data_IF_855258623470
#
_entry.id   IF_855258623470
#
_cell.length_a   1.000
_cell.length_b   1.000
_cell.length_c   1.000
_cell.angle_alpha   90.00
_cell.angle_beta   90.00
_cell.angle_gamma   90.00
#
_symmetry.space_group_name_H-M   'P 1'
#
loop_
_entity.id
_entity.type
_entity.pdbx_description
1 polymer ?
#
# COMPACT_ATOMS: atom_id res chain seq x y z
N UNK A 1 16.06 -37.17 -1.74
CA UNK A 1 15.76 -36.02 -2.47
C UNK A 1 16.08 -36.17 -4.04
N UNK A 2 14.90 -36.36 -4.30
CA UNK A 2 15.14 -36.91 -5.97
C UNK A 2 15.69 -35.57 -6.99
N UNK A 3 16.30 -34.49 -6.41
CA UNK A 3 16.46 -33.50 -7.07
C UNK A 3 17.82 -32.61 -6.66
N UNK A 4 18.71 -32.40 -7.67
CA UNK A 4 19.83 -31.53 -7.01
C UNK A 4 19.71 -30.59 -5.89
N UNK A 5 20.29 -30.40 -4.92
CA UNK A 5 20.05 -29.11 -3.98
C UNK A 5 20.78 -28.07 -4.33
N UNK A 6 20.19 -26.89 -4.14
CA UNK A 6 21.20 -25.37 -4.41
C UNK A 6 22.50 -25.68 -3.11
N UNK A 7 23.03 -25.28 -3.66
CA UNK A 7 24.65 -25.17 -3.07
C UNK A 7 24.64 -23.96 -2.33
N UNK A 8 24.39 -23.53 -0.72
CA UNK A 8 24.04 -22.08 -0.55
C UNK A 8 25.43 -21.33 -1.03
N UNK A 9 26.72 -22.28 -0.49
CA UNK A 9 27.99 -21.92 -0.60
C UNK A 9 28.31 -21.35 -1.93
N UNK A 10 27.67 -21.60 -3.54
CA UNK A 10 27.96 -21.08 -4.04
C UNK A 10 27.44 -19.11 -4.24
N UNK A 11 26.30 -18.97 -2.99
CA UNK A 11 26.16 -17.71 -2.87
C UNK A 11 26.72 -16.61 -3.02
N UNK A 12 27.68 -15.94 -3.92
CA UNK A 12 27.64 -14.89 -3.60
C UNK A 12 26.99 -13.16 -3.38
N UNK A 13 27.01 -13.12 -1.68
CA UNK A 13 26.05 -11.94 -1.22
C UNK A 13 27.00 -10.75 -1.61
N UNK A 14 26.24 -9.66 -1.94
CA UNK A 14 26.51 -7.79 -1.12
C UNK A 14 25.68 -8.04 0.20
N UNK A 15 26.95 -6.77 0.97
CA UNK A 15 26.60 -6.49 2.46
C UNK A 15 25.07 -5.57 1.43
N UNK A 16 24.14 -5.82 3.09
CA UNK A 16 23.08 -5.04 2.28
C UNK A 16 22.76 -3.81 2.66
N UNK A 17 24.18 -3.43 2.64
CA UNK A 17 24.05 -1.46 2.56
C UNK A 17 24.50 -1.13 1.13
N UNK A 18 24.34 -2.22 -0.39
CA UNK A 18 24.58 -1.92 -1.45
C UNK A 18 23.50 -2.42 -2.11
N UNK A 19 22.37 -2.27 -1.42
CA UNK A 19 21.06 -3.09 -1.68
C UNK A 19 20.24 -1.81 -2.42
N UNK A 20 20.20 -1.79 -3.62
CA UNK A 20 19.67 -0.87 -4.41
C UNK A 20 18.01 -1.01 -4.42
N UNK A 21 17.29 0.05 -4.01
CA UNK A 21 15.87 0.29 -3.54
C UNK A 21 15.47 0.77 -4.69
N UNK A 22 14.33 0.17 -5.88
CA UNK A 22 13.38 0.93 -6.61
C UNK A 22 12.78 2.16 -6.63
N UNK A 23 12.37 2.03 -5.00
CA UNK A 23 11.49 3.03 -4.40
C UNK A 23 12.41 3.82 -3.60
N UNK A 24 11.94 5.13 -3.25
CA UNK A 24 12.42 5.76 -2.24
C UNK A 24 11.05 5.98 -1.45
N UNK A 25 11.67 6.47 -0.20
CA UNK A 25 10.28 7.17 0.84
C UNK A 25 9.85 8.56 0.30
N UNK A 26 10.58 9.57 -0.13
CA UNK A 26 9.77 10.73 -1.09
C UNK A 26 8.51 10.37 -1.79
N UNK A 27 8.82 8.95 -2.47
CA UNK A 27 7.43 8.62 -3.29
C UNK A 27 6.09 8.21 -2.48
N UNK A 28 6.20 8.19 -1.09
CA UNK A 28 5.44 7.82 -0.21
C UNK A 28 4.20 8.76 0.14
N UNK A 29 3.13 8.64 0.42
CA UNK A 29 2.34 9.14 1.32
C UNK A 29 2.07 9.44 2.30
N UNK A 30 2.28 10.55 3.24
CA UNK A 30 2.19 10.37 4.94
C UNK A 30 0.90 10.85 5.49
N UNK A 31 0.05 10.87 6.19
CA UNK A 31 -0.59 11.36 6.59
C UNK A 31 -0.62 12.70 7.27
N UNK A 32 0.58 13.41 7.53
CA UNK A 32 1.04 14.84 8.13
C UNK A 32 1.18 15.73 6.53
N UNK A 33 1.08 15.09 5.41
CA UNK A 33 1.78 15.30 4.11
C UNK A 33 0.69 16.45 3.85
N UNK A 34 0.87 17.01 2.75
CA UNK A 34 -0.35 17.96 1.78
C UNK A 34 -1.02 16.63 0.85
N UNK A 35 -2.37 16.83 0.94
CA UNK A 35 -3.21 16.08 0.44
C UNK A 35 -3.12 16.32 -0.73
N UNK A 36 -2.61 15.10 -1.92
CA UNK A 36 -2.78 14.47 -2.92
C UNK A 36 -4.01 15.42 -3.67
N UNK A 37 -3.94 15.84 -4.83
CA UNK A 37 -4.87 16.24 -5.38
C UNK A 37 -5.78 15.60 -6.40
N UNK A 38 -6.75 14.70 -6.11
CA UNK A 38 -7.45 13.72 -7.11
C UNK A 38 -9.04 14.15 -7.05
N UNK A 39 -9.38 14.19 -8.24
CA UNK A 39 -10.77 14.46 -8.22
C UNK A 39 -11.72 13.27 -9.23
N UNK A 40 -12.40 12.88 -9.19
CA UNK A 40 -13.23 12.08 -9.89
C UNK A 40 -14.79 12.20 -9.55
N UNK A 41 -15.49 12.61 -10.82
CA UNK A 41 -17.38 12.29 -10.52
C UNK A 41 -18.02 11.93 -9.60
N UNK A 42 -17.58 9.92 -9.87
CA UNK A 42 -17.86 9.21 -8.86
C UNK A 42 -17.50 9.62 -6.91
N UNK A 43 -16.89 10.78 -6.71
CA UNK A 43 -16.34 10.96 -5.15
C UNK A 43 -17.66 11.40 -4.64
N UNK A 44 -18.23 12.53 -5.07
CA UNK A 44 -19.29 12.96 -4.20
C UNK A 44 -20.71 11.60 -4.12
N UNK A 45 -20.60 11.19 -5.25
CA UNK A 45 -21.82 10.22 -4.86
C UNK A 45 -21.43 8.95 -4.20
N UNK A 46 -20.26 8.76 -4.09
CA UNK A 46 -19.33 7.76 -3.17
C UNK A 46 -19.31 7.84 -1.72
N UNK A 47 -18.58 9.46 -1.68
CA UNK A 47 -18.72 9.72 0.06
C UNK A 47 -20.09 9.72 0.39
N UNK A 48 -21.17 10.56 -0.31
CA UNK A 48 -22.79 10.28 -0.10
C UNK A 48 -23.38 9.51 0.65
N UNK A 49 -23.22 7.90 0.20
CA UNK A 49 -23.25 6.80 0.05
C UNK A 49 -22.56 6.26 1.40
N UNK A 50 -21.20 6.40 1.53
CA UNK A 50 -20.74 6.13 3.03
C UNK A 50 -20.99 6.38 4.27
N UNK A 51 -20.98 7.41 3.54
CA UNK A 51 -21.36 8.51 5.39
C UNK A 51 -22.89 8.09 5.59
N UNK A 52 -23.55 7.77 4.71
CA UNK A 52 -25.00 7.51 5.28
C UNK A 52 -25.32 6.28 5.69
N UNK A 53 -24.27 5.04 4.99
CA UNK A 53 -24.48 4.04 5.63
C UNK A 53 -23.46 3.52 6.76
N UNK A 54 -22.16 4.57 7.27
CA UNK A 54 -22.38 4.74 8.60
C UNK A 54 -22.81 5.43 9.07
N UNK A 55 -23.65 6.30 9.44
CA UNK A 55 -24.88 6.83 10.21
C UNK A 55 -25.63 5.98 10.90
N UNK A 56 -25.66 4.85 9.80
CA UNK A 56 -26.96 4.22 9.93
C UNK A 56 -25.99 2.89 10.71
N UNK A 57 -25.25 3.02 11.08
CA UNK A 57 -24.18 1.56 11.28
C UNK A 57 -24.57 0.35 10.64
N UNK A 58 -24.34 0.73 9.04
CA UNK A 58 -24.31 -0.07 8.22
C UNK A 58 -22.44 -0.70 7.90
N UNK A 59 -22.42 -2.11 7.77
CA UNK A 59 -21.17 -2.18 7.28
C UNK A 59 -20.20 -1.75 6.13
N UNK A 60 -19.32 -1.18 6.22
CA UNK A 60 -18.33 -0.42 4.73
C UNK A 60 -17.56 -1.84 4.98
N UNK A 61 -17.43 -2.12 3.68
CA UNK A 61 -16.21 -2.72 3.21
C UNK A 61 -15.22 -2.24 2.03
N UNK A 62 -14.34 -2.06 1.90
CA UNK A 62 -13.02 -1.26 1.45
C UNK A 62 -12.38 -2.85 1.09
N UNK A 63 -12.14 -3.10 -0.27
CA UNK A 63 -11.05 -3.74 -1.02
C UNK A 63 -10.01 -3.21 -1.56
N UNK A 64 -8.66 -3.71 -1.41
CA UNK A 64 -7.26 -2.74 -2.03
C UNK A 64 -6.78 -3.35 -2.61
N UNK A 65 -6.32 -3.11 -3.69
CA UNK A 65 -4.88 -4.23 -4.02
C UNK A 65 -3.59 -3.54 -2.98
N UNK A 66 -2.46 -4.46 -2.78
CA UNK A 66 -1.38 -3.96 -2.77
C UNK A 66 -0.58 -2.99 -2.99
N UNK A 67 -0.75 -2.05 -3.87
CA UNK A 67 -0.16 -1.05 -4.67
C UNK A 67 -0.88 0.07 -3.57
N UNK A 68 -2.33 0.05 -3.32
CA UNK A 68 -3.05 1.50 -2.92
C UNK A 68 -1.95 1.70 -1.20
N UNK A 69 -1.14 0.23 -0.48
CA UNK A 69 -0.72 0.46 0.34
C UNK A 69 0.72 0.91 0.54
N UNK A 70 1.37 0.76 -0.70
CA UNK A 70 2.67 0.76 -1.46
C UNK A 70 2.95 2.01 -1.59
N UNK A 71 1.79 2.96 -1.73
CA UNK A 71 2.28 4.32 -2.28
C UNK A 71 2.02 5.29 -0.89
N UNK A 72 1.65 4.30 0.74
CA UNK A 72 1.70 4.86 1.63
C UNK A 72 0.54 5.35 2.12
N UNK A 73 -0.14 4.64 1.84
CA UNK A 73 -2.04 5.11 2.26
C UNK A 73 -1.97 3.58 3.26
N UNK A 74 -0.97 3.48 3.59
CA UNK A 74 -1.17 2.29 4.81
C UNK A 74 -1.63 2.62 6.34
N UNK A 75 -1.28 4.03 6.51
CA UNK A 75 -1.47 4.74 7.86
C UNK A 75 -2.59 5.19 7.76
N UNK A 76 -3.31 5.40 6.87
CA UNK A 76 -4.64 6.15 6.37
C UNK A 76 -5.72 5.05 6.54
N UNK A 77 -5.49 4.07 6.40
CA UNK A 77 -6.57 2.67 5.94
C UNK A 77 -6.34 1.70 7.28
N UNK A 78 -5.55 1.63 7.74
CA UNK A 78 -5.41 0.45 8.58
C UNK A 78 -4.21 1.26 10.30
N UNK A 79 -5.64 1.58 10.80
CA UNK A 79 -5.43 2.12 12.01
C UNK A 79 -5.34 1.20 13.29
#
# INVERSE_FOLDING_TARGET
>A
MPFEQFDPNTLRLRPLSEREHDMDRSSLIYPDGPRQPFSHEALPILAKRITAAAAKGRSIIFTCGAHVLRQGNAPLLID
#
